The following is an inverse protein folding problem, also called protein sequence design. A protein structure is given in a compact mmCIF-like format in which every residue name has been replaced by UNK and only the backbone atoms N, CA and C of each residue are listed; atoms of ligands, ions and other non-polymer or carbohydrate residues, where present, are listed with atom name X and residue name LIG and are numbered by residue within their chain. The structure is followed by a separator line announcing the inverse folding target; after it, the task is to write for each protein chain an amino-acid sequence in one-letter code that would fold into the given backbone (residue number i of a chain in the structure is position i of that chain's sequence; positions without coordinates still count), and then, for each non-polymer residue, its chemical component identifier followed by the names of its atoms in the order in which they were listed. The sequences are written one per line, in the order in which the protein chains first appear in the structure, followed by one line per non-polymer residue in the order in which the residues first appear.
data_IF_615013403570
#
_entry.id   IF_615013403570
#
_cell.length_a   1.000
_cell.length_b   1.000
_cell.length_c   1.000
_cell.angle_alpha   90.00
_cell.angle_beta   90.00
_cell.angle_gamma   90.00
#
_symmetry.space_group_name_H-M   'P 1'
#
loop_
_entity.id
_entity.type
_entity.pdbx_description
1 polymer ?
#
# COMPACT_ATOMS: atom_id res chain seq x y z
N UNK A 1 53.76 27.15 -16.89
CA UNK A 1 53.03 28.00 -15.63
C UNK A 1 51.84 27.09 -15.68
N UNK A 2 50.84 25.86 -15.67
CA UNK A 2 49.86 25.38 -15.46
C UNK A 2 49.31 25.33 -14.26
N UNK A 3 48.29 26.13 -14.41
CA UNK A 3 47.23 26.04 -13.04
C UNK A 3 46.33 24.90 -13.39
N UNK A 4 46.93 24.08 -12.21
CA UNK A 4 45.50 23.00 -11.77
C UNK A 4 44.71 23.57 -10.81
N UNK A 5 43.10 23.57 -11.61
CA UNK A 5 42.16 24.14 -11.08
C UNK A 5 41.42 22.74 -10.49
N UNK A 6 41.46 22.45 -9.13
CA UNK A 6 41.01 21.33 -8.61
C UNK A 6 39.40 21.91 -8.32
N UNK A 7 38.68 21.22 -9.26
CA UNK A 7 37.13 21.32 -9.14
C UNK A 7 36.74 20.13 -7.96
N UNK A 8 36.76 21.05 -6.64
CA UNK A 8 35.86 19.80 -5.80
C UNK A 8 34.66 20.06 -6.35
N UNK A 9 34.78 18.51 -6.52
CA UNK A 9 33.14 18.31 -6.49
C UNK A 9 32.54 17.97 -5.38
N UNK A 10 31.29 19.05 -4.94
CA UNK A 10 29.84 18.93 -4.45
C UNK A 10 29.75 17.32 -4.30
N UNK A 11 30.00 16.39 -3.73
CA UNK A 11 28.94 15.16 -3.43
C UNK A 11 27.04 16.13 -3.24
N UNK A 12 26.99 15.85 -4.17
CA UNK A 12 24.80 16.17 -4.30
C UNK A 12 24.58 15.03 -3.19
N UNK A 13 24.76 15.20 -1.89
CA UNK A 13 24.11 14.74 -1.03
C UNK A 13 22.26 14.65 -1.44
N UNK A 14 21.96 13.48 -1.54
CA UNK A 14 20.56 13.49 -1.76
C UNK A 14 19.67 14.67 -0.73
N UNK A 15 18.50 14.92 -0.93
CA UNK A 15 18.00 16.17 -0.02
C UNK A 15 17.18 15.16 1.40
N UNK A 16 18.10 13.69 1.72
CA UNK A 16 17.12 13.87 3.17
C UNK A 16 18.06 14.44 4.23
N UNK A 17 17.33 14.38 5.40
CA UNK A 17 18.11 14.39 6.63
C UNK A 17 18.51 13.22 6.98
N UNK A 18 19.94 13.62 7.68
CA UNK A 18 20.17 11.72 8.65
C UNK A 18 19.03 11.53 9.69
N UNK A 19 18.59 10.16 9.53
CA UNK A 19 17.90 10.02 10.47
C UNK A 19 17.84 10.41 11.99
N UNK A 20 18.60 10.29 12.37
CA UNK A 20 18.60 10.92 13.72
C UNK A 20 17.79 12.37 13.96
N UNK A 21 18.62 13.77 12.74
CA UNK A 21 18.19 14.98 12.65
C UNK A 21 16.89 14.70 12.05
N UNK A 22 15.91 14.01 11.28
CA UNK A 22 14.82 14.29 10.53
C UNK A 22 13.71 14.28 11.67
N UNK A 23 13.68 13.90 12.66
CA UNK A 23 12.74 13.98 13.50
C UNK A 23 12.25 15.87 14.40
N UNK A 24 13.97 16.19 14.84
CA UNK A 24 14.20 17.26 14.97
C UNK A 24 13.37 18.63 13.86
N UNK A 25 13.32 18.28 12.23
CA UNK A 25 12.77 18.99 11.65
C UNK A 25 11.27 19.22 11.58
N UNK A 26 10.71 17.79 12.39
CA UNK A 26 9.16 17.77 12.45
C UNK A 26 8.56 18.95 13.28
N UNK A 27 7.43 19.67 12.23
CA UNK A 27 6.13 20.24 13.10
C UNK A 27 5.50 19.82 13.66
N UNK A 28 5.21 19.65 14.70
CA UNK A 28 3.96 18.50 15.54
C UNK A 28 3.30 19.39 15.66
N UNK A 29 1.82 19.44 15.89
CA UNK A 29 0.47 19.98 16.58
C UNK A 29 0.64 19.60 18.12
N UNK A 30 0.47 20.84 18.74
CA UNK A 30 0.23 20.36 20.78
C UNK A 30 -0.28 18.96 20.54
N UNK A 31 0.78 18.60 21.87
CA UNK A 31 0.25 16.92 22.23
C UNK A 31 1.11 15.71 21.64
N UNK A 32 1.60 16.46 20.46
CA UNK A 32 2.13 15.17 19.99
C UNK A 32 3.34 15.34 19.81
N UNK A 33 4.13 14.45 19.82
CA UNK A 33 5.94 14.08 19.75
C UNK A 33 6.11 12.82 18.65
N UNK A 34 6.98 13.04 18.34
CA UNK A 34 7.83 12.20 17.55
C UNK A 34 8.71 11.39 17.58
N UNK A 35 9.57 9.88 17.47
CA UNK A 35 10.76 9.28 18.05
C UNK A 35 11.16 8.46 16.73
N UNK A 36 12.51 8.77 16.26
CA UNK A 36 12.98 7.72 15.32
C UNK A 36 12.39 6.08 15.76
N UNK A 37 11.79 5.05 15.22
CA UNK A 37 11.45 3.85 15.28
C UNK A 37 12.44 3.36 14.91
N UNK A 38 12.22 3.25 13.40
CA UNK A 38 13.62 2.49 12.28
C UNK A 38 14.35 3.92 11.18
N UNK A 39 15.02 2.86 10.78
CA UNK A 39 15.86 4.00 9.26
C UNK A 39 16.63 2.95 8.76
N UNK A 40 17.39 3.03 7.62
CA UNK A 40 18.00 2.93 6.67
C UNK A 40 19.42 2.66 7.64
N UNK A 41 20.43 1.42 7.93
CA UNK A 41 20.29 0.67 6.79
C UNK A 41 18.84 -0.62 6.37
N UNK A 42 19.02 -0.95 7.88
CA UNK A 42 17.53 -1.70 8.32
C UNK A 42 16.01 -1.99 7.17
N UNK A 43 15.69 -0.89 7.83
CA UNK A 43 14.57 -0.17 6.69
C UNK A 43 14.88 0.94 5.56
N UNK A 44 14.51 0.19 4.30
CA UNK A 44 15.10 0.66 2.95
C UNK A 44 13.50 0.69 2.31
N UNK A 45 12.99 2.18 1.64
CA UNK A 45 11.81 2.15 1.26
C UNK A 45 10.77 1.86 1.06
N UNK A 46 10.31 1.75 2.40
CA UNK A 46 9.26 1.39 3.22
C UNK A 46 7.66 2.14 2.40
N UNK A 47 6.58 0.66 2.12
CA UNK A 47 5.39 1.73 1.37
C UNK A 47 4.29 1.45 2.03
N UNK A 48 4.56 0.25 3.13
CA UNK A 48 3.80 -0.29 3.97
C UNK A 48 3.89 -0.45 5.18
N UNK A 49 2.69 0.24 6.28
CA UNK A 49 3.10 -0.32 7.84
C UNK A 49 1.90 -0.78 8.29
N UNK A 50 2.19 -1.51 9.16
CA UNK A 50 0.94 -2.52 10.27
C UNK A 50 1.61 -2.96 11.06
N UNK A 51 0.56 -2.86 12.64
CA UNK A 51 1.29 -3.65 13.37
C UNK A 51 0.36 -4.62 13.78
N UNK A 52 0.99 -5.74 14.03
CA UNK A 52 0.09 -6.89 14.58
C UNK A 52 -0.52 -6.70 16.28
N UNK A 53 -1.00 -7.62 16.61
CA UNK A 53 -1.95 -7.88 17.87
C UNK A 53 -0.52 -8.45 18.89
N UNK A 54 1.03 -8.09 18.93
CA UNK A 54 1.67 -8.28 19.67
C UNK A 54 2.58 -6.97 19.58
N UNK A 55 1.81 -5.68 19.09
CA UNK A 55 2.55 -4.74 19.02
C UNK A 55 3.53 -4.29 18.11
N UNK A 56 3.79 -5.57 17.45
CA UNK A 56 5.31 -5.00 16.43
C UNK A 56 5.05 -4.43 15.02
N UNK A 57 5.92 -3.48 14.62
CA UNK A 57 5.65 -3.15 12.80
C UNK A 57 6.02 -3.91 12.19
N UNK A 58 5.46 -4.47 10.82
CA UNK A 58 5.70 -4.95 10.15
C UNK A 58 5.41 -4.21 8.63
N UNK A 59 6.76 -4.36 7.85
CA UNK A 59 6.61 -3.17 7.00
C UNK A 59 6.95 -3.84 5.13
N UNK A 60 6.74 -3.29 4.46
CA UNK A 60 7.08 -4.06 3.54
C UNK A 60 7.91 -2.64 2.68
N UNK A 61 9.11 -3.62 2.45
CA UNK A 61 10.28 -2.54 1.67
C UNK A 61 11.03 -3.02 0.37
N UNK A 62 10.23 -1.91 -0.68
CA UNK A 62 9.81 -1.97 -2.14
C UNK A 62 11.04 -1.86 -2.77
N UNK A 63 12.13 -2.85 -2.76
CA UNK A 63 13.20 -3.07 -3.48
C UNK A 63 13.45 -3.45 -4.41
N UNK A 64 12.29 -3.82 -5.32
CA UNK A 64 12.31 -4.62 -6.57
C UNK A 64 12.09 -3.33 -7.71
N UNK A 65 11.09 -2.27 -7.26
CA UNK A 65 10.64 -1.30 -7.91
C UNK A 65 11.82 -0.47 -8.86
N UNK A 66 11.31 -0.11 -10.18
CA UNK A 66 10.16 -0.03 -10.97
C UNK A 66 9.61 -1.08 -11.43
N UNK A 67 10.63 -2.25 -11.80
CA UNK A 67 10.20 -3.30 -12.96
C UNK A 67 9.88 -5.16 -12.52
N UNK A 68 8.83 -5.47 -12.30
CA UNK A 68 9.09 -6.68 -11.93
C UNK A 68 10.43 -7.61 -12.46
N UNK A 69 10.82 -8.05 -11.51
CA UNK A 69 12.13 -9.35 -11.48
C UNK A 69 11.86 -10.17 -12.55
N UNK A 70 12.47 -10.98 -13.69
CA UNK A 70 12.40 -11.75 -14.88
C UNK A 70 11.13 -11.71 -15.93
N UNK A 71 10.74 -10.17 -15.70
CA UNK A 71 10.10 -9.99 -17.12
C UNK A 71 10.59 -9.02 -18.02
N UNK A 72 10.43 -9.09 -19.04
CA UNK A 72 10.53 -8.74 -19.99
C UNK A 72 10.00 -7.51 -20.72
N UNK A 73 10.22 -6.22 -21.04
CA UNK A 73 9.38 -5.39 -21.28
C UNK A 73 9.05 -5.21 -22.89
N UNK A 74 7.85 -6.12 -23.27
CA UNK A 74 7.57 -6.19 -24.89
C UNK A 74 7.96 -4.59 -25.48
N UNK A 75 6.41 -3.58 -24.80
CA UNK A 75 6.16 -2.31 -25.41
C UNK A 75 5.43 -1.21 -23.97
N UNK A 76 5.43 0.03 -24.70
CA UNK A 76 4.19 0.54 -23.57
C UNK A 76 3.41 1.20 -24.86
N UNK A 77 2.34 0.84 -24.22
CA UNK A 77 0.78 1.46 -24.59
C UNK A 77 0.59 2.81 -24.49
N UNK A 78 -0.70 3.14 -25.03
CA UNK A 78 -0.75 4.49 -25.30
C UNK A 78 -1.38 4.94 -23.68
N UNK A 79 -1.44 4.96 -22.65
CA UNK A 79 -1.63 5.12 -21.45
C UNK A 79 -0.89 4.83 -20.53
N UNK A 80 0.60 5.04 -21.05
CA UNK A 80 2.07 4.12 -20.13
C UNK A 80 2.42 3.32 -19.60
N UNK A 81 1.39 2.27 -20.22
CA UNK A 81 1.45 0.89 -19.19
C UNK A 81 2.16 -0.24 -19.97
N UNK A 82 2.97 -1.17 -19.50
CA UNK A 82 3.89 -1.53 -19.49
C UNK A 82 3.32 -2.59 -20.32
N UNK A 83 3.59 -3.62 -21.32
CA UNK A 83 3.38 -4.52 -21.46
C UNK A 83 4.34 -5.73 -21.74
N UNK A 84 4.75 -6.88 -20.74
CA UNK A 84 5.52 -7.68 -20.52
C UNK A 84 5.30 -9.37 -21.48
N UNK A 85 6.50 -9.83 -21.66
CA UNK A 85 6.83 -10.88 -22.33
C UNK A 85 5.87 -11.93 -22.11
N UNK A 86 5.38 -12.41 -20.66
CA UNK A 86 4.40 -13.06 -20.21
C UNK A 86 4.17 -12.54 -18.52
N UNK A 87 3.13 -13.21 -17.91
CA UNK A 87 2.81 -13.27 -16.92
C UNK A 87 3.80 -14.29 -16.27
N UNK A 88 4.09 -13.66 -14.84
CA UNK A 88 5.00 -14.65 -14.49
C UNK A 88 4.09 -15.63 -13.61
N UNK A 89 4.98 -16.60 -13.05
CA UNK A 89 4.82 -17.76 -12.27
C UNK A 89 4.30 -17.33 -11.07
N UNK A 90 3.60 -17.77 -9.87
CA UNK A 90 4.14 -17.53 -8.74
C UNK A 90 4.85 -18.57 -7.62
N UNK A 91 5.00 -17.38 -6.64
CA UNK A 91 6.37 -18.05 -5.92
C UNK A 91 5.79 -19.24 -5.40
N UNK A 92 6.29 -20.64 -5.45
CA UNK A 92 8.11 -20.31 -5.68
C UNK A 92 8.63 -20.38 -6.81
N UNK A 93 7.97 -20.92 -8.15
CA UNK A 93 8.16 -21.17 -9.09
C UNK A 93 8.75 -20.03 -9.88
N UNK A 94 8.41 -19.01 -9.52
CA UNK A 94 8.10 -17.49 -10.27
C UNK A 94 9.52 -16.76 -9.97
N UNK A 95 9.68 -15.71 -10.48
CA UNK A 95 11.21 -15.04 -10.76
C UNK A 95 10.86 -14.26 -9.06
N UNK A 96 12.18 -14.41 -8.63
CA UNK A 96 12.30 -14.25 -7.25
C UNK A 96 12.71 -12.48 -7.37
N UNK A 97 12.20 -11.31 -6.67
CA UNK A 97 12.37 -9.99 -6.42
C UNK A 97 12.88 -9.52 -5.55
N UNK A 98 13.45 -8.35 -5.10
CA UNK A 98 14.33 -7.74 -4.57
C UNK A 98 13.11 -7.62 -3.10
N UNK A 99 12.15 -7.51 -2.79
CA UNK A 99 11.10 -7.13 -1.92
C UNK A 99 11.28 -8.12 -0.94
N UNK A 100 11.09 -7.52 1.16
CA UNK A 100 10.80 -8.59 1.59
C UNK A 100 9.83 -7.46 2.57
N UNK A 101 8.98 -8.40 3.35
CA UNK A 101 8.21 -8.18 4.55
C UNK A 101 9.66 -8.71 5.60
N UNK A 102 9.81 -7.61 6.19
CA UNK A 102 9.97 -7.56 7.97
C UNK A 102 9.30 -7.16 8.61
N UNK A 103 9.84 -7.47 9.95
CA UNK A 103 8.98 -7.51 11.70
C UNK A 103 10.06 -6.67 11.94
N UNK A 104 9.60 -5.56 12.77
CA UNK A 104 10.40 -4.70 13.42
C UNK A 104 9.44 -4.78 15.14
N UNK A 105 10.69 -4.81 15.85
CA UNK A 105 10.02 -5.03 17.62
C UNK A 105 10.83 -4.09 18.11
N UNK A 106 10.53 -3.86 19.18
CA UNK A 106 10.98 -2.78 20.07
C UNK A 106 11.20 -3.93 21.78
N UNK A 107 12.26 -4.45 22.07
CA UNK A 107 12.39 -5.53 22.72
C UNK A 107 12.23 -5.05 24.42
N UNK A 108 13.16 -4.09 24.50
CA UNK A 108 13.04 -2.91 25.18
C UNK A 108 12.68 -1.97 25.83
N UNK A 109 11.67 -1.28 24.95
CA UNK A 109 10.49 -0.23 25.32
C UNK A 109 11.07 0.58 25.34
N UNK A 110 12.11 1.31 24.48
CA UNK A 110 12.96 2.39 24.55
C UNK A 110 12.57 3.45 23.22
N UNK A 111 11.53 2.93 22.40
CA UNK A 111 10.79 3.58 21.29
C UNK A 111 11.60 3.01 19.90
N UNK A 112 12.02 2.59 20.24
CA UNK A 112 13.33 2.53 18.87
C UNK A 112 13.27 0.22 18.83
N UNK A 113 13.17 -0.08 17.28
CA UNK A 113 13.45 -1.06 17.26
C UNK A 113 14.86 -1.22 17.21
N UNK A 114 14.41 -2.75 17.91
CA UNK A 114 16.16 -3.30 18.06
C UNK A 114 16.12 -4.70 17.34
N UNK A 115 15.50 -4.83 17.54
CA UNK A 115 15.34 -6.42 16.56
C UNK A 115 14.03 -6.38 15.25
N UNK A 116 15.08 -7.00 14.33
CA UNK A 116 14.08 -7.23 12.39
C UNK A 116 15.09 -8.74 11.93
N UNK A 117 13.66 -9.10 11.75
CA UNK A 117 13.62 -10.22 11.25
C UNK A 117 12.70 -10.48 10.30
N UNK A 118 13.14 -10.64 9.16
CA UNK A 118 12.21 -11.08 7.65
C UNK A 118 11.34 -11.85 8.02
N UNK A 119 9.89 -11.92 7.26
CA UNK A 119 9.19 -12.80 7.31
C UNK A 119 9.04 -13.65 6.16
N UNK A 120 9.13 -12.74 4.95
CA UNK A 120 9.69 -13.47 3.84
C UNK A 120 10.68 -12.91 2.94
N UNK A 121 11.34 -12.97 1.95
CA UNK A 121 12.04 -12.24 0.91
C UNK A 121 11.73 -12.51 -0.47
N UNK A 122 12.49 -12.23 -1.17
CA UNK A 122 12.31 -12.53 -2.70
C UNK A 122 11.01 -11.88 -3.19
N UNK A 123 10.25 -11.42 -2.66
CA UNK A 123 9.03 -10.88 -3.45
C UNK A 123 9.19 -9.91 -4.73
N UNK A 124 7.93 -9.68 -5.32
CA UNK A 124 7.87 -8.89 -6.39
C UNK A 124 7.15 -8.17 -6.63
N UNK A 125 7.57 -7.13 -6.38
CA UNK A 125 6.24 -5.88 -6.10
C UNK A 125 4.92 -6.25 -5.36
N UNK A 126 5.41 -6.34 -4.20
CA UNK A 126 4.96 -6.34 -2.93
C UNK A 126 4.35 -5.43 -2.39
N UNK A 127 2.82 -5.04 -2.32
CA UNK A 127 2.29 -3.98 -1.98
C UNK A 127 0.93 -4.08 -1.26
N UNK A 128 1.04 -5.29 -0.39
CA UNK A 128 0.12 -4.78 0.95
C UNK A 128 0.25 -6.60 1.27
N UNK A 129 -0.12 -6.54 2.60
CA UNK A 129 0.13 -7.30 3.84
C UNK A 129 -0.93 -7.34 5.30
N UNK A 130 -1.70 -8.19 5.43
CA UNK A 130 -2.67 -8.51 6.47
C UNK A 130 -2.06 -9.37 7.06
N UNK A 131 -3.01 -9.82 8.13
CA UNK A 131 -2.95 -10.89 9.03
C UNK A 131 -4.06 -11.53 9.55
N UNK A 132 -4.12 -12.85 9.43
CA UNK A 132 -4.96 -13.42 9.81
C UNK A 132 -5.50 -15.34 9.63
N UNK A 133 -6.22 -15.76 10.36
CA UNK A 133 -6.55 -17.31 9.64
C UNK A 133 -5.26 -18.00 9.79
N UNK A 134 -4.36 -17.85 10.60
CA UNK A 134 -3.47 -18.61 10.57
C UNK A 134 -2.21 -18.73 9.80
N UNK A 135 -2.08 -17.18 9.37
CA UNK A 135 -0.88 -16.77 8.06
C UNK A 135 -1.02 -15.33 7.63
N UNK A 136 -0.33 -15.31 7.03
CA UNK A 136 -0.26 -13.80 6.24
C UNK A 136 -0.24 -14.00 4.70
N UNK A 137 -1.43 -12.62 4.56
CA UNK A 137 -2.55 -12.45 3.13
C UNK A 137 -1.52 -11.27 2.64
N UNK A 138 -0.77 -11.63 1.32
CA UNK A 138 0.39 -10.78 0.76
C UNK A 138 -0.62 -10.46 -0.90
N UNK A 139 -0.23 -9.13 -0.86
CA UNK A 139 -0.40 -8.76 -2.34
C UNK A 139 0.98 -8.21 -3.23
N UNK A 140 1.24 -9.64 -4.09
CA UNK A 140 2.19 -9.45 -5.23
C UNK A 140 1.41 -9.90 -6.78
N UNK A 141 1.26 -8.87 -7.44
CA UNK A 141 0.45 -8.76 -8.56
C UNK A 141 1.24 -9.83 -9.72
N UNK A 142 0.64 -10.58 -10.18
CA UNK A 142 -0.88 -10.45 -10.08
C UNK A 142 -1.60 -11.82 -9.22
N UNK A 143 -1.10 -11.67 -7.79
CA UNK A 143 -1.90 -12.75 -7.17
C UNK A 143 -1.80 -11.71 -5.86
N UNK A 144 -2.76 -12.47 -5.51
CA UNK A 144 -3.10 -12.41 -3.94
C UNK A 144 -2.49 -13.62 -3.54
N UNK A 145 -1.37 -13.79 -2.66
CA UNK A 145 -1.07 -15.02 -1.90
C UNK A 145 -1.49 -14.96 -0.36
N UNK A 146 -1.39 -16.26 0.08
CA UNK A 146 -1.69 -16.70 1.75
C UNK A 146 -0.14 -17.57 2.09
N UNK A 147 0.64 -17.03 2.68
CA UNK A 147 1.70 -17.43 3.61
C UNK A 147 0.79 -17.99 4.98
N UNK A 148 0.96 -19.36 5.10
CA UNK A 148 0.75 -20.14 6.55
C UNK A 148 1.57 -19.65 7.56
N UNK A 149 1.36 -19.50 8.67
CA UNK A 149 2.38 -19.34 9.89
C UNK A 149 1.03 -19.62 10.84
N UNK A 150 0.86 -21.07 11.07
CA UNK A 150 -0.16 -21.51 12.01
C UNK A 150 0.25 -21.80 13.34
N UNK A 151 1.90 -22.00 13.85
CA UNK A 151 2.36 -21.42 15.40
C UNK A 151 2.72 -20.15 15.70
N UNK A 152 3.10 -19.31 14.82
CA UNK A 152 3.05 -18.08 14.96
C UNK A 152 4.75 -17.63 15.16
N UNK A 153 5.45 -18.37 14.52
CA UNK A 153 6.78 -18.28 14.94
C UNK A 153 7.39 -17.19 13.75
N UNK A 154 6.72 -16.63 13.32
CA UNK A 154 7.01 -15.60 12.06
C UNK A 154 7.46 -16.07 11.08
N UNK A 155 7.63 -17.64 10.58
CA UNK A 155 8.43 -18.37 9.44
C UNK A 155 7.68 -18.82 9.06
N UNK A 156 7.46 -18.93 7.01
CA UNK A 156 5.83 -19.60 6.64
C UNK A 156 6.21 -21.18 6.67
N UNK A 157 4.87 -21.70 6.96
CA UNK A 157 4.89 -23.21 7.55
C UNK A 157 5.26 -23.71 5.67
N UNK A 158 5.19 -22.89 4.99
CA UNK A 158 5.66 -23.85 3.82
C UNK A 158 5.40 -22.74 2.25
N UNK A 159 5.37 -23.74 1.14
CA UNK A 159 5.05 -22.48 -0.08
C UNK A 159 3.78 -21.87 0.02
N UNK A 160 3.18 -20.56 -0.11
CA UNK A 160 2.66 -19.65 -0.37
C UNK A 160 1.06 -20.32 -0.75
N UNK A 161 0.13 -20.18 -0.67
CA UNK A 161 -0.82 -20.48 -1.18
C UNK A 161 -1.48 -19.52 -2.31
N UNK A 162 -2.02 -19.41 -3.87
CA UNK A 162 -2.70 -18.68 -4.38
C UNK A 162 -4.01 -18.51 -4.25
N UNK A 163 -4.57 -17.74 -3.77
CA UNK A 163 -5.84 -17.48 -3.52
C UNK A 163 -6.82 -16.92 -4.83
N UNK A 164 -6.19 -15.50 -5.27
CA UNK A 164 -6.37 -14.99 -6.00
C UNK A 164 -5.27 -14.86 -7.38
N UNK A 165 -6.07 -14.22 -8.52
CA UNK A 165 -5.12 -14.75 -9.51
C UNK A 165 -5.83 -13.13 -10.73
N UNK A 166 -5.15 -12.63 -11.19
CA UNK A 166 -5.52 -11.55 -12.68
C UNK A 166 -5.36 -10.04 -11.75
N UNK A 167 -4.69 -9.60 -11.08
CA UNK A 167 -4.10 -8.39 -11.06
C UNK A 167 -3.90 -7.90 -11.98
N UNK A 168 -3.56 -6.75 -12.26
CA UNK A 168 -2.82 -6.01 -13.73
C UNK A 168 -1.33 -5.64 -12.76
N UNK A 169 -0.53 -5.77 -13.71
CA UNK A 169 1.34 -5.23 -13.41
C UNK A 169 2.03 -4.83 -14.27
N UNK A 170 0.82 -3.70 -15.21
CA UNK A 170 1.46 -3.28 -16.07
C UNK A 170 1.90 -1.46 -15.81
N UNK A 171 1.54 -0.98 -14.11
CA UNK A 171 2.45 0.02 -13.82
C UNK A 171 2.74 -0.43 -12.35
N UNK A 172 3.84 -0.57 -12.08
CA UNK A 172 4.35 -0.85 -10.67
C UNK A 172 3.67 0.92 -9.84
N UNK A 173 3.56 1.80 -9.96
CA UNK A 173 3.13 2.83 -9.48
C UNK A 173 1.00 2.68 -9.36
N UNK A 174 0.77 1.70 -9.76
CA UNK A 174 -0.80 1.81 -10.07
C UNK A 174 -1.35 0.27 -9.69
N UNK A 175 -0.66 -0.66 -8.93
CA UNK A 175 -0.86 -2.10 -8.79
C UNK A 175 -2.19 -2.06 -7.47
N UNK A 176 -2.61 -3.34 -7.18
CA UNK A 176 -3.44 -3.89 -6.50
C UNK A 176 -2.68 -3.30 -5.07
N UNK A 177 -3.24 -3.00 -4.32
CA UNK A 177 -2.31 -2.33 -2.54
C UNK A 177 -3.83 -2.52 -1.67
N UNK A 178 -2.62 -2.03 -0.49
CA UNK A 178 -3.49 -2.27 0.83
C UNK A 178 -4.45 -3.11 1.52
N UNK A 179 -4.12 -3.82 2.17
CA UNK A 179 -5.26 -4.90 2.87
C UNK A 179 -5.99 -4.52 3.70
N UNK A 180 -6.73 -4.84 4.16
CA UNK A 180 -7.36 -4.64 5.38
C UNK A 180 -8.98 -5.14 5.93
N UNK A 181 -9.12 -5.73 7.11
CA UNK A 181 -10.06 -6.56 7.53
C UNK A 181 -11.31 -5.57 7.64
N UNK A 182 -12.31 -6.06 6.58
CA UNK A 182 -13.62 -5.08 6.92
C UNK A 182 -14.29 -6.20 8.44
N UNK A 183 -15.21 -5.26 9.01
CA UNK A 183 -16.23 -5.27 9.96
C UNK A 183 -17.12 -6.52 9.80
N UNK A 184 -17.25 -7.11 8.82
CA UNK A 184 -17.69 -7.68 8.57
C UNK A 184 -16.57 -9.29 7.81
N UNK A 185 -15.85 -9.52 8.21
CA UNK A 185 -15.05 -10.93 8.20
C UNK A 185 -14.40 -10.56 6.50
N UNK A 186 -14.64 -10.18 5.52
CA UNK A 186 -13.96 -9.58 4.45
C UNK A 186 -12.72 -9.06 4.33
N UNK A 187 -11.82 -9.53 3.75
CA UNK A 187 -10.29 -9.10 3.36
C UNK A 187 -10.58 -7.84 1.87
N UNK A 188 -10.61 -6.70 2.35
CA UNK A 188 -10.57 -5.68 1.34
C UNK A 188 -9.34 -5.38 0.78
N UNK A 189 -9.50 -4.56 -0.05
CA UNK A 189 -8.29 -4.33 -1.12
C UNK A 189 -8.15 -3.34 -2.21
N UNK A 190 -7.51 -2.56 -2.48
CA UNK A 190 -7.70 -1.61 -3.56
C UNK A 190 -7.20 -1.70 -4.79
N UNK A 191 -7.25 -1.07 -5.88
CA UNK A 191 -6.73 -1.42 -7.27
C UNK A 191 -6.48 0.30 -7.76
N UNK A 192 -5.38 0.55 -8.30
CA UNK A 192 -4.99 1.84 -8.83
C UNK A 192 -5.01 2.19 -10.45
N UNK A 193 -5.20 3.25 -11.34
CA UNK A 193 -5.75 3.95 -11.66
C UNK A 193 -5.48 3.00 -13.29
N UNK A 194 -4.29 2.56 -13.37
CA UNK A 194 -3.72 2.37 -14.88
C UNK A 194 -3.44 1.11 -15.12
N UNK A 195 -3.50 -0.08 -14.06
CA UNK A 195 -3.41 -1.50 -14.10
C UNK A 195 -5.09 -1.83 -14.49
N UNK A 196 -4.87 -3.68 -15.06
CA UNK A 196 -6.74 -3.68 -15.78
C UNK A 196 -6.78 -4.97 -14.80
N UNK A 197 -7.21 -4.97 -13.53
CA UNK A 197 -7.67 -6.63 -13.07
C UNK A 197 -8.76 -7.27 -14.16
N UNK A 198 -8.52 -8.76 -14.10
CA UNK A 198 -9.02 -9.69 -14.55
C UNK A 198 -9.38 -10.75 -13.58
N UNK A 199 -10.50 -10.85 -12.84
CA UNK A 199 -10.26 -11.95 -11.20
C UNK A 199 -11.90 -12.59 -11.87
N UNK A 200 -11.98 -14.19 -12.26
CA UNK A 200 -13.09 -14.21 -11.88
C UNK A 200 -13.96 -13.97 -12.88
N UNK A 201 -13.60 -13.43 -14.15
CA UNK A 201 -14.53 -13.34 -14.89
C UNK A 201 -14.56 -11.79 -14.67
N UNK A 202 -14.59 -10.87 -14.13
CA UNK A 202 -15.01 -9.67 -13.70
C UNK A 202 -13.31 -8.42 -14.01
N UNK A 203 -13.45 -8.05 -15.50
CA UNK A 203 -12.52 -6.65 -15.63
C UNK A 203 -12.76 -5.48 -14.87
N UNK A 204 -12.13 -4.82 -13.85
CA UNK A 204 -12.03 -3.75 -13.59
C UNK A 204 -10.63 -2.58 -13.47
N UNK A 205 -10.64 -1.86 -13.25
CA UNK A 205 -9.39 -0.77 -13.05
C UNK A 205 -9.69 -0.11 -11.23
N UNK A 206 -9.69 1.09 -11.49
CA UNK A 206 -9.88 1.84 -9.66
C UNK A 206 -11.07 1.82 -9.22
N UNK A 207 -10.92 0.67 -8.11
CA UNK A 207 -11.59 0.94 -7.12
C UNK A 207 -11.12 -0.20 -6.03
N UNK A 208 -12.39 -0.62 -4.96
CA UNK A 208 -12.49 -1.37 -4.03
C UNK A 208 -13.11 -2.87 -4.55
N UNK A 209 -11.91 -3.86 -3.80
CA UNK A 209 -12.51 -5.02 -4.08
C UNK A 209 -12.43 -5.62 -2.80
N UNK A 210 -13.20 -6.77 -2.66
CA UNK A 210 -13.10 -7.97 -1.57
C UNK A 210 -13.04 -9.06 -1.40
N UNK A 211 -12.30 -9.75 -1.13
CA UNK A 211 -12.56 -11.48 -0.85
C UNK A 211 -12.58 -12.24 0.61
N UNK A 212 -13.82 -13.11 0.56
CA UNK A 212 -13.69 -13.90 1.31
C UNK A 212 -13.05 -15.17 2.11
N UNK A 213 -11.84 -15.24 2.52
CA UNK A 213 -11.21 -16.28 3.06
C UNK A 213 -11.74 -17.62 3.27
N UNK A 214 -13.46 -17.73 3.67
CA UNK A 214 -13.80 -18.97 4.50
C UNK A 214 -14.42 -19.23 3.01
N UNK A 215 -14.99 -18.74 1.99
CA UNK A 215 -16.33 -18.95 0.84
C UNK A 215 -15.56 -18.66 -0.12
N UNK A 216 -14.36 -18.29 -0.31
CA UNK A 216 -13.21 -17.98 -1.10
C UNK A 216 -14.36 -17.08 -2.11
N UNK A 217 -15.12 -16.69 -1.67
CA UNK A 217 -16.12 -15.42 -2.76
C UNK A 217 -15.05 -14.26 -2.89
N UNK A 218 -14.91 -14.12 -4.52
CA UNK A 218 -14.08 -12.69 -4.41
C UNK A 218 -15.55 -11.31 -4.91
N UNK A 219 -15.42 -10.36 -4.81
CA UNK A 219 -16.38 -9.31 -5.35
C UNK A 219 -15.54 -7.84 -5.66
N UNK A 220 -15.93 -7.22 -6.80
CA UNK A 220 -16.06 -5.77 -6.81
C UNK A 220 -17.04 -5.30 -6.23
N UNK A 221 -16.00 -4.64 -5.06
CA UNK A 221 -17.50 -3.46 -3.96
C UNK A 221 -17.62 -2.08 -4.46
N UNK A 222 -16.67 -1.40 -4.72
CA UNK A 222 -16.89 -0.12 -5.65
C UNK A 222 -15.99 0.51 -6.46
N UNK A 223 -16.15 0.89 -7.44
CA UNK A 223 -15.80 1.12 -8.61
C UNK A 223 -15.45 2.77 -8.77
N UNK A 224 -14.20 3.06 -9.14
CA UNK A 224 -13.89 4.61 -9.94
C UNK A 224 -12.83 5.45 -8.76
N UNK A 225 -12.76 6.46 -8.87
CA UNK A 225 -11.96 7.32 -7.18
C UNK A 225 -10.19 7.74 -8.08
N UNK A 226 -9.83 6.84 -9.30
CA UNK A 226 -8.15 7.28 -9.65
C UNK A 226 -6.99 5.99 -9.39
N UNK A 227 -5.85 6.42 -8.81
CA UNK A 227 -4.88 6.17 -8.35
C UNK A 227 -4.84 6.10 -6.88
N UNK A 228 -5.57 5.52 -6.38
CA UNK A 228 -6.15 5.06 -4.95
C UNK A 228 -4.71 4.33 -4.39
N UNK A 229 -4.78 5.13 -2.87
CA UNK A 229 -4.33 4.02 -1.54
C UNK A 229 -4.86 4.28 -0.56
N UNK A 230 -4.66 3.53 0.76
CA UNK A 230 -5.12 4.06 1.74
C UNK A 230 -6.73 3.85 1.65
N UNK A 231 -6.66 2.60 2.79
CA UNK A 231 -8.46 2.24 2.91
C UNK A 231 -8.32 1.70 4.48
N UNK A 232 -9.51 2.55 4.63
CA UNK A 232 -10.34 2.43 6.45
C UNK A 232 -11.51 2.54 6.79
N UNK A 233 -11.79 1.91 7.54
CA UNK A 233 -13.07 1.74 8.11
C UNK A 233 -13.34 2.66 9.57
N UNK A 234 -14.09 3.66 9.76
CA UNK A 234 -14.73 3.98 10.82
C UNK A 234 -15.68 3.42 11.54
N UNK A 235 -15.74 3.81 12.83
CA UNK A 235 -16.40 2.91 14.10
C UNK A 235 -17.79 2.70 13.52
N UNK A 236 -18.46 3.22 12.72
CA UNK A 236 -19.53 2.67 12.21
C UNK A 236 -19.41 1.24 11.03
N UNK A 237 -18.33 0.92 10.79
CA UNK A 237 -17.94 0.12 9.64
C UNK A 237 -18.60 0.85 8.51
N UNK A 238 -18.51 1.75 8.22
CA UNK A 238 -18.37 2.54 6.60
C UNK A 238 -16.92 2.56 6.06
N UNK A 239 -16.84 2.00 4.92
CA UNK A 239 -15.57 2.28 3.94
C UNK A 239 -15.18 3.42 3.73
N UNK A 240 -13.82 4.28 3.76
CA UNK A 240 -13.40 5.34 3.44
C UNK A 240 -12.37 4.93 2.78
N UNK A 241 -11.66 5.37 1.29
CA UNK A 241 -10.47 5.48 0.58
C UNK A 241 -10.12 6.66 -0.19
N UNK A 242 -8.26 6.69 0.01
CA UNK A 242 -8.07 7.71 -0.88
C UNK A 242 -7.81 7.61 -2.05
N UNK A 243 -7.40 8.72 -2.66
CA UNK A 243 -6.86 8.75 -4.07
C UNK A 243 -5.23 9.88 -4.01
N UNK A 244 -4.09 9.70 -5.14
CA UNK A 244 -3.20 10.70 -5.43
C UNK A 244 -3.43 11.86 -5.71
N UNK A 245 -5.15 11.90 -6.01
CA UNK A 245 -5.77 13.28 -6.70
C UNK A 245 -5.55 14.00 -4.98
N UNK A 246 -5.83 13.98 -4.00
CA UNK A 246 -5.98 14.72 -2.50
C UNK A 246 -7.55 14.51 -2.32
N UNK A 247 -8.03 13.82 -2.89
CA UNK A 247 -9.62 12.88 -3.12
C UNK A 247 -9.96 12.01 -2.07
N UNK A 248 -10.90 11.71 -1.93
CA UNK A 248 -11.24 10.68 -0.26
C UNK A 248 -12.77 9.98 -0.52
N UNK A 249 -13.35 9.12 -0.60
CA UNK A 249 -14.80 8.94 -0.95
C UNK A 249 -15.10 7.75 0.31
N UNK A 250 -16.23 7.91 0.70
CA UNK A 250 -17.16 7.19 1.39
C UNK A 250 -17.42 5.97 0.24
N UNK A 251 -16.81 4.97 0.79
CA UNK A 251 -17.21 3.14 -0.66
C UNK A 251 -18.63 2.86 -0.07
N UNK A 252 -19.03 3.02 -1.07
CA UNK A 252 -21.03 1.88 -0.82
C UNK A 252 -20.47 1.00 -2.05
N UNK A 253 -21.25 -0.15 -1.33
CA UNK A 253 -21.21 -1.54 -2.46
C UNK A 253 -21.82 -0.88 -3.63
N UNK A 254 -21.00 -1.42 -4.77
CA UNK A 254 -22.54 -1.40 -5.66
C UNK A 254 -22.04 -0.01 -6.28
N UNK A 255 -21.06 1.04 -5.80
CA UNK A 255 -21.28 2.14 -6.20
C UNK A 255 -20.39 2.06 -6.98
N UNK A 256 -20.48 3.29 -8.26
CA UNK A 256 -19.59 3.86 -8.84
C UNK A 256 -18.79 5.63 -9.42
N UNK A 257 -17.53 5.54 -8.62
CA UNK A 257 -17.35 6.62 -8.60
C UNK A 257 -16.41 7.50 -9.64
N UNK A 258 -16.39 8.70 -9.98
CA UNK A 258 -15.53 9.05 -11.36
C UNK A 258 -14.79 8.52 -11.43
N UNK A 259 -14.10 8.20 -12.33
CA UNK A 259 -12.25 7.96 -12.52
C UNK A 259 -11.26 8.72 -13.24
N UNK A 260 -10.22 9.34 -12.39
CA UNK A 260 -9.78 10.49 -12.58
C UNK A 260 -8.72 10.30 -13.75
N UNK A 261 -8.26 9.16 -13.69
CA UNK A 261 -6.61 8.78 -14.84
C UNK A 261 -7.09 7.13 -15.33
N UNK A 262 -6.07 6.74 -16.36
CA UNK A 262 -5.79 5.64 -16.85
C UNK A 262 -6.76 5.76 -18.05
N UNK A 263 -6.66 4.25 -18.26
CA UNK A 263 -7.96 3.99 -19.40
C UNK A 263 -9.07 3.42 -18.39
N UNK A 264 -10.25 4.16 -18.82
CA UNK A 264 -11.56 4.34 -18.56
C UNK A 264 -12.32 3.09 -19.48
N UNK A 265 -12.50 1.72 -19.43
CA UNK A 265 -13.21 0.76 -19.13
C UNK A 265 -14.60 1.20 -19.38
N UNK A 266 -15.45 0.34 -19.73
CA UNK A 266 -17.19 0.41 -19.74
C UNK A 266 -17.67 0.43 -18.54
N UNK A 267 -18.79 1.16 -17.95
CA UNK A 267 -19.25 0.69 -16.75
C UNK A 267 -19.13 -0.87 -16.68
N UNK A 268 -18.52 -1.41 -15.61
CA UNK A 268 -18.65 -3.26 -15.40
C UNK A 268 -19.92 -3.46 -14.55
N UNK A 269 -20.61 -2.05 -13.53
CA UNK A 269 -21.65 -2.43 -12.33
C UNK A 269 -22.94 -2.23 -13.57
N UNK A 270 -24.00 -2.77 -14.08
CA UNK A 270 -24.89 -2.14 -14.68
C UNK A 270 -25.86 -2.08 -14.22
N UNK A 271 -25.98 -1.60 -13.03
CA UNK A 271 -26.81 -1.31 -12.14
C UNK A 271 -26.75 0.12 -11.61
N UNK A 272 -25.27 1.06 -11.76
CA UNK A 272 -25.06 2.03 -11.17
C UNK A 272 -25.92 3.01 -11.72
N UNK A 273 -26.42 3.88 -10.42
CA UNK A 273 -27.24 4.77 -10.75
C UNK A 273 -26.60 6.16 -11.03
N UNK A 274 -25.24 5.72 -11.65
CA UNK A 274 -24.81 7.10 -12.34
C UNK A 274 -23.27 7.52 -11.04
N UNK A 275 -22.31 8.47 -11.34
CA UNK A 275 -21.46 8.44 -10.68
C UNK A 275 -21.79 9.43 -9.11
N UNK A 276 -21.18 8.72 -8.06
CA UNK A 276 -21.32 9.54 -6.54
C UNK A 276 -19.95 10.41 -6.56
N UNK A 277 -20.35 11.17 -5.78
CA UNK A 277 -19.06 12.08 -5.57
C UNK A 277 -17.83 11.99 -4.02
N UNK A 278 -16.92 12.23 -4.53
CA UNK A 278 -16.02 12.48 -3.65
C UNK A 278 -16.75 13.32 -1.58
N UNK A 279 -16.05 12.30 -0.85
CA UNK A 279 -16.67 13.13 0.70
C UNK A 279 -15.96 14.74 0.19
N UNK A 280 -16.92 16.00 0.80
CA UNK A 280 -16.57 16.98 1.39
C UNK A 280 -15.92 16.92 2.53
N UNK A 281 -14.37 17.73 2.64
CA UNK A 281 -13.77 17.60 4.02
C UNK A 281 -13.29 18.95 3.96
N UNK A 282 -13.64 19.75 5.27
CA UNK A 282 -12.41 20.93 6.00
C UNK A 282 -10.89 20.85 5.85
N UNK A 283 -10.21 21.59 5.63
CA UNK A 283 -8.88 21.73 5.84
C UNK A 283 -8.30 21.53 4.07
N UNK A 284 -7.05 21.74 4.03
CA UNK A 284 -6.38 21.36 3.01
C UNK A 284 -6.05 19.63 2.54
N UNK A 285 -5.96 18.92 1.94
CA UNK A 285 -5.58 17.64 1.50
C UNK A 285 -4.23 17.86 0.78
N UNK A 286 -3.21 17.60 0.82
CA UNK A 286 -1.88 17.40 0.11
C UNK A 286 -2.35 16.02 -1.42
N UNK A 287 -1.22 16.99 -2.49
CA UNK A 287 -1.42 15.65 -3.31
C UNK A 287 0.25 15.42 -3.90
N UNK A 288 0.28 14.17 -3.49
CA UNK A 288 -0.39 12.87 -3.74
C UNK A 288 -0.67 12.42 -2.38
N UNK A 289 -2.28 12.17 -1.98
CA UNK A 289 -2.00 11.18 -0.50
C UNK A 289 -1.39 9.80 -0.63
N UNK A 290 -1.16 9.35 0.20
CA UNK A 290 0.19 8.15 0.25
C UNK A 290 -0.41 7.00 1.12
N UNK A 291 -1.80 7.18 1.66
CA UNK A 291 -2.17 6.37 2.56
C UNK A 291 -2.81 7.13 2.95
N UNK A 292 -3.92 6.31 4.20
CA UNK A 292 -4.91 6.75 4.94
C UNK A 292 -5.46 6.13 6.01
N UNK A 293 -6.06 6.58 7.09
CA UNK A 293 -6.59 5.87 8.15
C UNK A 293 -7.17 6.89 9.03
N UNK A 294 -8.73 6.36 9.24
CA UNK A 294 -9.53 7.01 10.20
C UNK A 294 -8.16 7.03 12.03
N UNK A 295 -8.07 7.70 12.83
CA UNK A 295 -7.89 7.53 13.79
C UNK A 295 -8.99 6.81 14.94
N UNK A 296 -8.92 6.06 15.24
CA UNK A 296 -9.95 5.27 16.01
C UNK A 296 -9.85 5.02 18.03
N UNK A 297 -7.92 5.49 17.84
CA UNK A 297 -7.05 5.41 19.00
C UNK A 297 -7.93 6.47 20.20
N UNK A 298 -7.05 6.13 21.28
CA UNK A 298 -7.16 7.31 22.27
C UNK A 298 -5.64 7.89 22.92
N UNK A 299 -4.85 7.50 21.84
CA UNK A 299 -3.05 8.01 22.53
C UNK A 299 -2.76 9.23 22.06
N UNK A 300 -3.49 9.83 20.93
CA UNK A 300 -3.54 10.92 20.33
C UNK A 300 -4.45 12.08 21.08
N UNK A 301 -4.25 13.16 21.29
CA UNK A 301 -4.93 14.42 21.31
C UNK A 301 -6.62 13.86 21.14
N UNK A 302 -7.67 14.24 21.92
CA UNK A 302 -8.61 14.32 21.26
C UNK A 302 -9.16 14.42 20.06
N UNK A 303 -8.90 15.68 19.95
CA UNK A 303 -9.12 16.28 17.95
C UNK A 303 -9.29 15.59 17.28
N UNK A 304 -8.06 14.78 17.26
CA UNK A 304 -7.45 13.54 16.17
C UNK A 304 -8.53 12.36 16.70
N UNK A 305 -9.39 12.27 17.06
CA UNK A 305 -10.23 10.87 17.21
C UNK A 305 -11.60 11.34 15.84
N UNK A 306 -11.64 10.03 15.84
CA UNK A 306 -12.83 10.00 14.35
C UNK A 306 -12.05 11.07 13.57
N UNK A 307 -11.21 11.50 13.25
CA UNK A 307 -10.46 12.66 12.01
C UNK A 307 -9.54 11.43 10.82
N UNK A 308 -9.75 11.68 9.76
CA UNK A 308 -9.31 10.90 8.85
C UNK A 308 -7.69 11.64 8.49
N UNK A 309 -6.49 10.99 8.58
CA UNK A 309 -5.17 10.97 8.63
C UNK A 309 -5.16 10.61 7.19
N UNK A 310 -4.33 11.38 6.42
CA UNK A 310 -3.20 11.01 5.26
C UNK A 310 -2.13 11.66 4.93
N UNK A 311 -1.45 11.10 4.08
CA UNK A 311 0.36 11.53 4.42
C UNK A 311 0.17 12.18 2.97
N UNK A 312 1.03 12.84 2.17
CA UNK A 312 1.31 14.05 1.79
C UNK A 312 2.91 14.25 1.16
N UNK A 313 2.91 13.07 0.48
CA UNK A 313 5.01 13.08 -0.31
C UNK A 313 5.56 13.96 -1.28
N UNK A 314 4.51 15.17 -1.39
CA UNK A 314 5.28 16.16 -2.26
C UNK A 314 5.29 17.35 -0.91
N UNK A 315 4.46 17.65 -0.22
CA UNK A 315 4.56 18.71 0.63
C UNK A 315 5.14 17.80 1.86
N UNK A 316 5.76 16.80 1.93
CA UNK A 316 6.18 16.33 3.11
C UNK A 316 5.48 16.71 3.98
N UNK A 317 3.97 16.68 4.68
CA UNK A 317 2.72 16.58 5.72
C UNK A 317 2.16 15.69 5.92
N UNK A 318 1.54 15.71 6.78
CA UNK A 318 0.66 14.56 7.09
C UNK A 318 -0.92 15.62 8.01
N UNK A 319 -2.02 15.20 7.28
CA UNK A 319 -3.24 15.98 7.08
C UNK A 319 -4.35 15.31 8.15
N UNK A 320 -5.30 15.99 8.87
CA UNK A 320 -6.40 15.43 9.28
C UNK A 320 -7.49 16.45 9.47
#
# INVERSE_FOLDING_TARGET
MILLLSVMGRSAFGQGYAPRDAVGKMTLPEGLAATLFASEPEVRQPIFCKCDDRGRLWTIQYLQYPNPAGLKRVKVDRFSRTVYDRKPEPPPHGPRGSDRITILEDTDGDGRADTFHDFVTGLNLCTGVEFGHGGVFVIQAPYLLFYPDRDRDDVPDGDPEVLLDGFGNEDAQSLANHLTWGPDGWLYGLNGSTTTCRIRGIEFQQGVWRYHPVTREFELFCEGGGNVFGLTFDRQGRLFYSANTGLFWHGVQGAYYEKNFGKHGPLHNLYAYGYLRNVSYTGQTGRPNTGATIYLGDSFPPQFRDTFLCGDFLSHTCSW
#
